data_IF_170682557217
#
_entry.id   IF_170682557217
#
_cell.length_a   1.000
_cell.length_b   1.000
_cell.length_c   1.000
_cell.angle_alpha   90.00
_cell.angle_beta   90.00
_cell.angle_gamma   90.00
#
_symmetry.space_group_name_H-M   'P 1'
#
loop_
_entity.id
_entity.type
_entity.pdbx_description
1 polymer ?
#
# COMPACT_ATOMS: atom_id res chain seq x y z
N UNK A 1 34.54 -4.51 11.26
CA UNK A 1 33.16 -4.54 12.65
C UNK A 1 32.12 -4.90 11.19
N UNK A 2 31.42 -6.07 11.60
CA UNK A 2 30.32 -6.72 11.25
C UNK A 2 29.09 -5.99 11.58
N UNK A 3 28.39 -5.11 10.42
CA UNK A 3 27.18 -4.45 10.93
C UNK A 3 26.24 -5.42 11.24
N UNK A 4 25.86 -5.85 12.67
CA UNK A 4 24.62 -6.30 12.75
C UNK A 4 23.15 -5.56 12.30
N UNK A 5 23.18 -6.70 11.25
CA UNK A 5 21.72 -5.78 10.84
C UNK A 5 20.15 -6.45 12.00
N UNK A 6 19.99 -5.40 12.56
CA UNK A 6 18.71 -5.69 13.14
C UNK A 6 17.23 -6.18 12.45
N UNK A 7 16.62 -6.57 13.62
CA UNK A 7 15.75 -7.26 12.73
C UNK A 7 14.65 -6.51 11.39
N UNK A 8 14.75 -7.52 10.17
CA UNK A 8 14.38 -6.65 9.35
C UNK A 8 12.71 -6.40 9.29
N UNK A 9 12.22 -5.34 9.65
CA UNK A 9 10.91 -4.89 9.96
C UNK A 9 9.88 -4.60 8.67
N UNK A 10 8.90 -5.67 8.55
CA UNK A 10 7.59 -5.11 7.42
C UNK A 10 6.52 -4.73 8.20
N UNK A 11 6.22 -4.08 7.37
CA UNK A 11 4.48 -3.71 7.80
C UNK A 11 3.27 -3.61 6.97
N UNK A 12 2.48 -4.41 7.52
CA UNK A 12 1.73 -4.90 6.99
C UNK A 12 0.30 -4.33 6.94
N UNK A 13 -0.65 -3.01 7.11
CA UNK A 13 -1.70 -2.69 6.96
C UNK A 13 -2.70 -2.53 7.08
N UNK A 14 -3.69 -2.93 7.60
CA UNK A 14 -5.52 -3.18 7.45
C UNK A 14 -5.96 -1.73 7.79
N UNK A 15 -6.63 -1.41 7.13
CA UNK A 15 -7.16 -0.10 7.32
C UNK A 15 -7.86 0.32 8.49
N UNK A 16 -7.20 1.72 8.97
CA UNK A 16 -8.06 3.05 9.81
C UNK A 16 -8.03 4.11 9.35
N UNK A 17 -8.97 4.83 9.24
CA UNK A 17 -8.51 5.86 8.65
C UNK A 17 -10.29 6.37 7.90
N UNK A 18 -10.51 7.63 8.19
CA UNK A 18 -12.11 7.72 7.89
C UNK A 18 -12.32 8.49 6.25
N UNK A 19 -11.60 7.46 5.35
CA UNK A 19 -11.35 8.05 4.01
C UNK A 19 -13.11 7.22 3.63
N UNK A 20 -13.69 6.44 3.94
CA UNK A 20 -15.01 5.95 3.48
C UNK A 20 -15.95 7.24 3.84
N UNK A 21 -16.20 8.57 4.57
CA UNK A 21 -16.51 9.43 4.99
C UNK A 21 -15.91 10.72 4.50
N UNK A 22 -14.80 11.38 4.07
CA UNK A 22 -13.97 12.20 3.65
C UNK A 22 -13.34 12.11 2.57
N UNK A 23 -13.37 11.03 1.73
CA UNK A 23 -12.79 10.95 0.38
C UNK A 23 -10.88 11.21 0.34
N UNK A 24 -10.71 12.76 -0.89
CA UNK A 24 -9.76 12.89 -0.69
C UNK A 24 -8.79 13.71 0.43
N UNK A 25 -9.67 14.56 1.21
CA UNK A 25 -9.57 15.15 2.55
C UNK A 25 -9.57 14.25 4.00
N UNK A 26 -9.30 13.28 3.90
CA UNK A 26 -8.80 12.15 5.02
C UNK A 26 -7.95 12.64 5.50
N UNK A 27 -8.51 12.24 6.78
CA UNK A 27 -7.19 12.33 8.01
C UNK A 27 -6.37 10.71 8.42
N UNK A 28 -5.65 10.92 8.02
CA UNK A 28 -4.52 9.34 9.28
C UNK A 28 -4.40 9.70 10.55
N UNK A 29 -4.45 8.81 11.14
CA UNK A 29 -3.88 9.13 12.84
C UNK A 29 -1.91 9.56 12.52
N UNK A 30 -2.06 10.38 13.34
CA UNK A 30 -0.63 10.76 13.53
C UNK A 30 0.19 9.87 13.60
N UNK A 31 0.13 8.97 14.62
CA UNK A 31 0.89 7.03 14.47
C UNK A 31 0.96 6.32 13.40
N UNK A 32 0.16 6.18 12.20
CA UNK A 32 0.11 5.29 11.26
C UNK A 32 0.94 6.61 10.09
N UNK A 33 0.76 8.19 10.27
CA UNK A 33 1.74 8.98 8.94
C UNK A 33 3.07 8.95 9.20
N UNK A 34 3.22 8.54 10.83
CA UNK A 34 4.24 8.78 11.41
C UNK A 34 5.55 7.80 10.72
N UNK A 35 4.35 6.24 11.31
CA UNK A 35 5.20 4.93 10.95
C UNK A 35 5.56 4.74 9.40
N UNK A 36 4.42 5.08 8.79
CA UNK A 36 4.57 4.98 7.10
C UNK A 36 6.01 5.89 6.69
N UNK A 37 6.15 7.15 6.86
CA UNK A 37 6.96 8.39 6.99
C UNK A 37 8.63 7.62 7.30
N UNK A 38 8.87 6.79 8.50
CA UNK A 38 9.35 6.33 9.36
C UNK A 38 10.10 4.77 8.14
N UNK A 39 9.15 3.89 7.77
CA UNK A 39 9.47 3.28 6.77
C UNK A 39 9.93 3.10 5.09
N UNK A 40 9.49 4.51 5.13
CA UNK A 40 9.78 4.90 3.77
C UNK A 40 10.99 5.70 3.52
N UNK A 41 11.35 6.42 4.74
CA UNK A 41 12.71 7.40 4.62
C UNK A 41 13.66 6.40 5.03
N UNK A 42 13.70 5.19 5.72
CA UNK A 42 14.64 4.03 6.32
C UNK A 42 14.49 3.26 5.12
N UNK A 43 14.04 3.06 3.81
CA UNK A 43 13.62 2.13 2.94
C UNK A 43 13.71 0.98 3.57
N UNK A 44 12.47 1.24 4.02
CA UNK A 44 11.90 -0.30 4.62
C UNK A 44 10.67 -0.84 3.70
N UNK A 45 10.68 -1.95 3.25
CA UNK A 45 9.34 -2.52 2.58
C UNK A 45 8.25 -2.10 3.48
N UNK A 46 6.86 -1.66 2.83
CA UNK A 46 5.80 -1.09 3.02
C UNK A 46 4.97 -2.28 2.82
N UNK A 47 3.88 -2.95 2.96
CA UNK A 47 2.46 -3.76 2.57
C UNK A 47 1.13 -3.40 2.31
N UNK A 48 0.64 -2.80 1.64
CA UNK A 48 -0.97 -2.47 1.91
C UNK A 48 -1.82 -3.05 0.27
N UNK A 49 -2.79 -3.25 1.29
CA UNK A 49 -4.05 -4.36 0.20
C UNK A 49 -5.70 -3.59 0.51
N UNK A 50 -5.98 -4.21 -0.51
CA UNK A 50 -7.82 -3.46 -0.27
C UNK A 50 -7.82 -1.63 -0.60
N UNK A 51 -8.24 -1.00 0.37
CA UNK A 51 -8.18 0.31 0.40
C UNK A 51 -7.26 0.80 0.93
N UNK A 52 -6.57 -0.15 1.86
CA UNK A 52 -5.39 0.48 2.56
C UNK A 52 -3.95 1.04 2.15
N UNK A 53 -3.98 1.10 0.42
CA UNK A 53 -3.10 2.37 -0.68
C UNK A 53 -3.40 3.43 -0.22
N UNK A 54 -4.82 4.00 0.13
CA UNK A 54 -5.20 5.59 0.17
C UNK A 54 -3.81 5.66 1.37
N UNK A 55 -3.91 5.40 2.38
CA UNK A 55 -2.88 5.73 3.35
C UNK A 55 -1.16 6.12 2.83
N UNK A 56 -1.03 5.43 2.22
CA UNK A 56 0.20 5.01 1.55
C UNK A 56 0.15 6.45 0.70
N UNK A 57 -0.97 6.73 0.00
CA UNK A 57 -1.32 8.30 -0.79
C UNK A 57 -1.28 9.24 -0.26
N UNK A 58 -1.75 9.26 0.68
CA UNK A 58 -2.24 10.54 2.25
C UNK A 58 -0.49 11.10 2.37
N UNK A 59 0.01 10.00 2.72
CA UNK A 59 1.33 10.23 3.89
C UNK A 59 2.68 10.14 2.79
N UNK A 60 2.58 9.65 2.10
CA UNK A 60 3.59 9.36 1.37
C UNK A 60 4.15 10.15 -0.14
N UNK A 61 4.12 11.56 -0.77
CA UNK A 61 3.92 12.30 -2.18
C UNK A 61 4.74 11.37 -3.04
N UNK A 62 4.05 11.38 -4.31
CA UNK A 62 4.36 10.67 -5.65
C UNK A 62 4.38 8.74 -5.35
N UNK A 63 4.10 8.43 -4.38
CA UNK A 63 3.80 7.04 -4.05
C UNK A 63 3.22 6.55 -5.71
N UNK A 64 3.44 5.07 -6.25
CA UNK A 64 2.60 4.50 -7.07
C UNK A 64 1.76 3.36 -5.76
N UNK A 65 0.49 3.10 -6.55
CA UNK A 65 -0.23 2.41 -5.78
C UNK A 65 -1.19 2.08 -6.35
N UNK A 66 -1.92 0.41 -6.10
CA UNK A 66 -2.80 0.43 -7.08
C UNK A 66 -4.17 0.08 -5.83
N UNK A 67 -5.76 0.04 -6.05
CA UNK A 67 -6.81 -0.18 -5.18
C UNK A 67 -7.32 -1.13 -6.31
N UNK A 68 -6.98 -1.83 -7.39
CA UNK A 68 -7.60 -2.31 -8.41
C UNK A 68 -8.35 -0.98 -9.47
N UNK A 69 -9.49 -0.54 -9.91
CA UNK A 69 -10.01 -0.09 -10.72
C UNK A 69 -10.90 0.57 -10.71
N UNK A 70 -10.94 1.16 -9.21
CA UNK A 70 -12.58 1.57 -8.72
C UNK A 70 -12.36 3.53 -9.81
N UNK A 71 -12.80 3.58 -10.31
CA UNK A 71 -12.62 4.94 -10.71
C UNK A 71 -12.48 6.21 -9.58
N UNK A 72 -13.58 5.87 -8.45
CA UNK A 72 -13.63 7.22 -7.35
C UNK A 72 -12.53 6.86 -6.50
N UNK A 73 -12.06 6.50 -6.00
CA UNK A 73 -11.09 5.84 -5.20
C UNK A 73 -9.49 5.86 -5.90
N UNK A 74 -9.41 5.88 -7.32
CA UNK A 74 -8.04 5.93 -8.00
C UNK A 74 -8.11 7.72 -8.24
N UNK A 75 -9.09 8.00 -8.29
CA UNK A 75 -9.14 10.11 -8.19
C UNK A 75 -9.06 10.74 -7.43
N UNK A 76 -9.62 9.97 -6.42
CA UNK A 76 -9.18 10.34 -4.60
C UNK A 76 -7.88 10.32 -4.46
N UNK A 77 -7.12 9.20 -4.60
CA UNK A 77 -5.60 8.89 -4.89
C UNK A 77 -5.03 10.04 -5.59
N UNK A 78 -5.56 10.03 -6.71
CA UNK A 78 -4.51 11.44 -8.05
C UNK A 78 -4.54 12.88 -7.23
N UNK A 79 -6.10 12.88 -6.37
CA UNK A 79 -6.20 14.36 -6.04
C UNK A 79 -5.39 14.36 -4.74
N UNK A 80 -4.96 13.31 -3.90
CA UNK A 80 -3.87 13.54 -3.25
C UNK A 80 -2.06 13.50 -3.49
N UNK A 81 -2.18 13.28 -4.73
CA UNK A 81 -0.53 13.78 -5.44
C UNK A 81 0.18 12.24 -5.67
N UNK A 82 -0.45 11.08 -5.52
CA UNK A 82 0.34 9.73 -5.75
C UNK A 82 -0.41 9.45 -7.18
N UNK A 83 0.02 8.23 -7.86
CA UNK A 83 0.11 7.83 -8.89
C UNK A 83 -0.94 6.23 -8.43
N UNK A 84 -1.85 6.28 -9.20
CA UNK A 84 -3.04 4.93 -9.23
C UNK A 84 -2.66 4.46 -10.64
N UNK A 85 -2.55 3.37 -10.39
CA UNK A 85 -2.08 2.40 -11.26
C UNK A 85 -3.35 1.10 -11.51
N UNK A 86 -3.95 1.52 -12.81
CA UNK A 86 -5.18 -0.11 -12.34
C UNK A 86 -4.04 -1.72 -12.36
N UNK A 87 -4.70 -2.26 -11.45
CA UNK A 87 -4.27 -3.83 -11.77
C UNK A 87 -4.70 -4.70 -11.45
N UNK A 88 -5.08 -5.66 -11.93
CA UNK A 88 -6.19 -6.64 -11.83
C UNK A 88 -5.91 -7.67 -10.26
N UNK A 89 -6.60 -8.03 -9.80
CA UNK A 89 -6.71 -9.19 -8.97
C UNK A 89 -5.62 -10.21 -8.79
N UNK A 90 -5.16 -10.31 -9.80
CA UNK A 90 -3.55 -11.24 -10.05
C UNK A 90 -2.64 -10.50 -10.31
N UNK A 91 -2.68 -9.41 -10.02
CA UNK A 91 -1.14 -8.29 -10.24
C UNK A 91 -0.99 -7.70 -8.63
N UNK A 92 0.16 -7.04 -8.56
CA UNK A 92 0.40 -6.14 -7.55
C UNK A 92 1.07 -4.82 -8.59
N UNK A 93 0.80 -3.36 -7.75
CA UNK A 93 1.71 -2.60 -7.83
C UNK A 93 2.96 -2.01 -7.22
N UNK A 94 4.02 -1.98 -7.77
CA UNK A 94 5.53 -1.84 -6.47
C UNK A 94 5.76 -0.22 -6.86
N UNK A 95 6.11 0.25 -5.91
CA UNK A 95 6.95 1.68 -6.05
C UNK A 95 8.61 1.20 -5.70
N UNK A 96 9.06 0.87 -6.46
CA UNK A 96 10.49 0.68 -5.72
C UNK A 96 11.37 1.50 -5.16
N UNK A 97 11.08 2.83 -5.48
CA UNK A 97 11.41 4.01 -5.05
C UNK A 97 11.42 4.06 -3.42
N UNK A 98 10.34 4.16 -3.05
CA UNK A 98 9.75 4.14 -1.83
C UNK A 98 9.70 2.56 -1.03
N UNK A 99 9.73 1.39 -2.13
CA UNK A 99 9.65 0.20 -1.74
C UNK A 99 8.21 -0.03 -0.98
N UNK A 100 7.31 0.27 -2.08
CA UNK A 100 5.73 0.31 -1.58
C UNK A 100 5.05 -0.63 -2.45
N UNK A 101 4.83 -1.78 -1.94
CA UNK A 101 3.25 -2.70 -2.52
C UNK A 101 2.04 -2.71 -1.85
N UNK A 102 1.61 -2.36 -3.49
CA UNK A 102 0.38 -2.37 -3.58
C UNK A 102 -0.78 -3.80 -3.58
N UNK A 103 -1.69 -4.17 -3.27
CA UNK A 103 -2.56 -5.00 -4.10
C UNK A 103 -3.82 -4.88 -3.67
N UNK A 104 -5.04 -5.11 -4.90
CA UNK A 104 -6.45 -4.82 -4.93
C UNK A 104 -7.07 -5.48 -3.99
N UNK A 105 -6.70 -6.86 -3.49
CA UNK A 105 -7.45 -8.07 -2.80
C UNK A 105 -9.13 -7.62 -2.87
N UNK A 106 -9.74 -7.71 -1.93
CA UNK A 106 -11.54 -7.47 -1.56
C UNK A 106 -11.98 -6.37 -2.26
N UNK A 107 -11.18 -5.45 -3.44
CA UNK A 107 -11.87 -4.63 -4.06
C UNK A 107 -12.49 -4.29 -4.81
N UNK A 108 -12.35 -5.88 -5.67
CA UNK A 108 -12.53 -6.74 -6.87
C UNK A 108 -13.55 -7.61 -6.55
N UNK A 109 -15.00 -7.00 -6.37
CA UNK A 109 -16.07 -7.44 -5.53
C UNK A 109 -16.30 -9.12 -6.63
N UNK A 110 -15.91 -9.26 -7.60
CA UNK A 110 -16.04 -10.58 -8.55
C UNK A 110 -15.30 -11.49 -8.15
N UNK A 111 -14.25 -10.98 -7.20
CA UNK A 111 -13.34 -12.02 -6.86
C UNK A 111 -13.68 -13.22 -6.07
N UNK A 112 -12.71 -14.45 -6.53
CA UNK A 112 -13.12 -15.49 -5.11
C UNK A 112 -12.31 -15.53 -3.86
N UNK A 113 -12.28 -16.00 -3.30
CA UNK A 113 -11.45 -16.14 -1.85
C UNK A 113 -10.11 -16.66 -2.06
N UNK A 114 -10.17 -17.17 -3.10
CA UNK A 114 -8.97 -18.52 -3.22
C UNK A 114 -8.18 -17.09 -4.47
N UNK A 115 -8.59 -16.23 -5.14
CA UNK A 115 -8.21 -15.31 -6.05
C UNK A 115 -7.43 -14.15 -5.05
N UNK A 116 -8.11 -13.73 -4.16
CA UNK A 116 -7.78 -12.72 -2.75
C UNK A 116 -6.34 -13.47 -2.31
N UNK A 117 -6.58 -14.55 -1.56
CA UNK A 117 -5.58 -15.30 -1.27
C UNK A 117 -4.46 -15.09 -1.82
N UNK A 118 -4.35 -15.21 -3.73
CA UNK A 118 -3.32 -15.38 -4.16
C UNK A 118 -2.48 -14.25 -4.35
N UNK A 119 -4.00 -13.15 -4.76
CA UNK A 119 -2.89 -11.73 -4.83
C UNK A 119 -2.45 -11.12 -3.58
N UNK A 120 -2.68 -11.84 -2.10
CA UNK A 120 -2.28 -11.17 -1.23
C UNK A 120 -1.12 -11.70 -0.84
N UNK A 121 -1.21 -13.44 -1.63
CA UNK A 121 0.46 -14.25 -1.46
C UNK A 121 1.67 -13.26 -2.50
N UNK A 122 1.39 -13.34 -3.49
CA UNK A 122 1.92 -12.52 -4.43
C UNK A 122 2.59 -11.20 -3.78
N UNK A 123 1.67 -9.71 -3.05
CA UNK A 123 1.81 -8.97 -2.11
C UNK A 123 3.31 -9.51 -1.01
N UNK A 124 2.90 -10.52 -0.40
CA UNK A 124 4.04 -10.62 0.95
C UNK A 124 5.08 -11.37 0.08
N UNK A 125 5.14 -11.86 -1.20
CA UNK A 125 6.56 -12.36 -1.80
C UNK A 125 7.18 -10.94 -2.15
N UNK A 126 6.57 -10.31 -2.70
CA UNK A 126 7.12 -9.38 -3.44
C UNK A 126 7.66 -7.96 -2.32
N UNK A 127 6.90 -8.06 -1.35
CA UNK A 127 7.20 -7.18 -0.02
C UNK A 127 8.68 -7.85 0.18
N UNK A 128 8.66 -9.25 0.83
CA UNK A 128 9.96 -9.90 0.80
C UNK A 128 10.99 -9.96 0.59
N UNK A 129 10.81 -9.50 -1.10
CA UNK A 129 11.94 -9.58 -2.42
C UNK A 129 12.41 -8.22 -2.19
N UNK A 130 11.66 -7.50 -1.47
CA UNK A 130 12.52 -5.96 -1.31
C UNK A 130 13.71 -5.55 -0.01
N UNK A 131 13.60 -6.72 1.06
CA UNK A 131 13.90 -6.62 2.61
C UNK A 131 15.64 -6.71 2.39
N UNK A 132 16.14 -7.09 0.65
CA UNK A 132 17.77 -7.46 0.90
C UNK A 132 18.31 -6.47 0.71
#
# INVERSE_FOLDING_TARGET
>A
MSAHAGPKKVALYISSSNFVSAGASCEVLPDVKRVLGDFAHAKKPIGLCCIAPVLAARCLPGVHVTIGKDAGTAKAIKNMGAIHENREITEVCVDENLKVVTAPAYMYGSATIADIFDNIGLLVKKVLSLTN
#
